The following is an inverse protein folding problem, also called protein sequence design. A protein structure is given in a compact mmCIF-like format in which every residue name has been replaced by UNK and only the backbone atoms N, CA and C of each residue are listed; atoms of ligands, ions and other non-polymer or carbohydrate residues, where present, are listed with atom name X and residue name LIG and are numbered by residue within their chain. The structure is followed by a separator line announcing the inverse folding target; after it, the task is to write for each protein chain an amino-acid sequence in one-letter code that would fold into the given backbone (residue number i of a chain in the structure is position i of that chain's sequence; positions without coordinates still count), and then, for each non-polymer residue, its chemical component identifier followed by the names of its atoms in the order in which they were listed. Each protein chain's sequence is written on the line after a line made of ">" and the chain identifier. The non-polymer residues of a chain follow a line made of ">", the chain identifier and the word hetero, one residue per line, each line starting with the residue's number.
data_IF_641211926553
#
_entry.id   IF_641211926553
#
_cell.length_a   1.000
_cell.length_b   1.000
_cell.length_c   1.000
_cell.angle_alpha   90.00
_cell.angle_beta   90.00
_cell.angle_gamma   90.00
#
_symmetry.space_group_name_H-M   'P 1'
#
loop_
_entity.id
_entity.type
_entity.pdbx_description
1 polymer ?
#
# COMPACT_ATOMS: atom_id res chain seq x y z
N UNK A 1 -9.65 -10.56 -3.48
CA UNK A 1 -8.85 -9.39 -3.27
C UNK A 1 -9.60 -9.20 -1.73
N UNK A 2 -8.76 -8.99 -0.55
CA UNK A 2 -9.34 -8.79 0.92
C UNK A 2 -8.56 -7.89 1.11
N UNK A 3 -9.80 -6.61 1.86
CA UNK A 3 -9.50 -5.12 2.33
C UNK A 3 -8.88 -5.44 3.56
N UNK A 4 -7.92 -4.73 4.09
CA UNK A 4 -6.97 -4.79 5.37
C UNK A 4 -6.92 -3.28 5.79
N UNK A 5 -6.61 -3.57 7.24
CA UNK A 5 -6.38 -2.13 7.47
C UNK A 5 -4.64 -2.50 8.09
N UNK A 6 -4.09 -1.54 8.07
CA UNK A 6 -2.44 -1.73 8.30
C UNK A 6 -1.86 -0.56 9.35
N UNK A 7 -1.65 -1.22 10.67
CA UNK A 7 -1.35 0.46 11.82
C UNK A 7 -0.24 0.44 11.26
N UNK A 8 0.23 1.59 11.30
CA UNK A 8 1.47 3.07 11.11
C UNK A 8 1.41 3.88 12.02
N UNK A 9 1.99 3.25 12.85
CA UNK A 9 2.10 4.56 14.30
C UNK A 9 0.82 4.42 14.84
N UNK A 10 0.29 5.78 14.51
CA UNK A 10 -1.02 6.41 14.98
C UNK A 10 -1.71 6.77 14.02
N UNK A 11 -1.58 6.18 12.81
CA UNK A 11 -2.50 6.13 11.97
C UNK A 11 -2.50 4.62 11.15
N UNK A 12 -3.90 4.71 10.54
CA UNK A 12 -4.00 3.72 9.73
C UNK A 12 -4.70 3.78 8.44
N UNK A 13 -3.67 2.68 7.72
CA UNK A 13 -3.95 2.74 6.32
C UNK A 13 -4.37 1.81 5.15
N UNK A 14 -5.01 1.84 4.47
CA UNK A 14 -6.25 1.38 3.64
C UNK A 14 -5.51 -0.10 2.96
N UNK A 15 -5.24 -0.75 2.84
CA UNK A 15 -4.63 -1.94 1.56
C UNK A 15 -5.70 -2.94 1.01
N UNK A 16 -5.47 -3.04 0.05
CA UNK A 16 -5.70 -4.39 -0.79
C UNK A 16 -5.04 -5.60 -0.68
N UNK A 17 -5.22 -6.96 -0.25
CA UNK A 17 -4.27 -8.06 0.11
C UNK A 17 -5.16 -8.93 -0.64
N UNK A 18 -3.69 -9.87 -1.59
CA UNK A 18 -4.20 -11.28 -2.54
C UNK A 18 -3.25 -12.02 -1.81
N UNK A 19 -3.26 -12.86 -1.57
CA UNK A 19 -2.20 -14.32 -1.32
C UNK A 19 -2.93 -15.50 -1.94
N UNK A 20 -2.41 -15.92 -3.09
CA UNK A 20 -2.46 -16.75 -3.81
C UNK A 20 -2.44 -18.21 -2.69
N UNK A 21 -2.71 -19.64 -3.59
CA UNK A 21 -2.31 -20.32 -2.61
C UNK A 21 -1.05 -21.11 -2.65
N UNK A 22 -0.01 -21.36 -1.78
CA UNK A 22 0.75 -21.66 -1.45
C UNK A 22 2.04 -20.58 -1.93
N UNK A 23 1.64 -19.28 -1.45
CA UNK A 23 2.28 -17.96 -1.83
C UNK A 23 3.72 -18.32 -0.85
N UNK A 24 4.60 -17.73 -1.26
CA UNK A 24 5.97 -18.22 -0.31
C UNK A 24 6.57 -16.91 -0.44
N UNK A 25 6.08 -15.32 -0.87
CA UNK A 25 6.35 -14.28 -1.08
C UNK A 25 5.18 -13.29 -1.00
N UNK A 26 5.39 -12.05 -0.47
CA UNK A 26 4.42 -10.87 -0.31
C UNK A 26 5.25 -9.68 -1.31
N UNK A 27 4.62 -9.35 -1.95
CA UNK A 27 4.98 -7.72 -2.82
C UNK A 27 4.26 -6.66 -2.27
N UNK A 28 4.97 -5.68 -1.82
CA UNK A 28 4.35 -4.53 -1.24
C UNK A 28 4.48 -3.34 -2.79
N UNK A 29 3.38 -2.67 -2.87
CA UNK A 29 3.29 -1.58 -3.75
C UNK A 29 3.39 0.19 -2.90
N UNK A 30 4.43 0.27 -3.35
CA UNK A 30 4.55 1.64 -3.05
C UNK A 30 3.76 2.33 -4.40
N UNK A 31 2.65 2.95 -3.99
CA UNK A 31 2.21 3.83 -5.17
C UNK A 31 3.08 5.44 -5.10
N UNK A 32 2.65 5.58 -6.50
CA UNK A 32 3.33 7.11 -6.92
C UNK A 32 2.93 8.42 -6.26
N UNK A 33 3.20 10.01 -6.35
CA UNK A 33 2.67 11.01 -5.38
C UNK A 33 1.20 10.66 -6.13
N UNK A 34 0.07 11.08 -5.56
CA UNK A 34 -1.28 11.96 -6.17
C UNK A 34 -1.98 10.17 -6.56
N UNK A 35 -1.10 9.03 -6.70
CA UNK A 35 -1.76 7.92 -6.91
C UNK A 35 -2.11 6.97 -5.51
N UNK A 36 -2.84 5.78 -5.55
CA UNK A 36 -3.54 5.16 -4.24
C UNK A 36 -3.28 3.51 -4.68
N UNK A 37 -4.01 2.80 -4.30
CA UNK A 37 -4.21 1.14 -3.89
C UNK A 37 -4.80 1.39 -5.50
N UNK A 38 -6.12 2.41 -5.51
CA UNK A 38 -6.37 2.16 -6.85
C UNK A 38 -5.74 2.40 -8.06
N UNK A 39 -5.00 2.94 -8.74
CA UNK A 39 -3.73 2.84 -9.54
C UNK A 39 -3.94 1.68 -10.48
N UNK A 40 -4.60 1.72 -12.06
CA UNK A 40 -5.05 0.66 -12.51
C UNK A 40 -3.57 -0.33 -12.88
N UNK A 41 -2.37 0.59 -13.24
CA UNK A 41 -1.53 0.34 -13.36
C UNK A 41 -0.71 -0.71 -12.55
N UNK A 42 -0.90 -0.53 -11.03
CA UNK A 42 -0.66 -1.41 -10.11
C UNK A 42 -1.14 -2.77 -9.45
N UNK A 43 -2.71 -2.50 -10.21
CA UNK A 43 -3.29 -3.71 -10.46
C UNK A 43 -2.97 -4.38 -11.31
N UNK A 44 -2.75 -3.99 -12.17
CA UNK A 44 -2.48 -5.05 -13.70
C UNK A 44 -1.18 -5.53 -13.49
N UNK A 45 -0.39 -5.25 -12.70
CA UNK A 45 1.18 -5.64 -12.01
C UNK A 45 0.99 -6.55 -10.99
N UNK A 46 -0.21 -6.24 -10.09
CA UNK A 46 -0.31 -6.90 -8.97
C UNK A 46 -1.18 -8.75 -9.24
N UNK A 47 -2.03 -8.63 -10.44
CA UNK A 47 -2.57 -9.56 -11.01
C UNK A 47 -1.65 -10.42 -11.64
N UNK A 48 -0.84 -9.65 -12.58
CA UNK A 48 0.30 -10.45 -13.22
C UNK A 48 1.24 -11.35 -12.08
N UNK A 49 1.58 -10.78 -11.04
CA UNK A 49 2.08 -11.62 -9.75
C UNK A 49 1.41 -12.42 -9.05
N UNK A 50 -0.12 -12.17 -8.92
CA UNK A 50 -0.60 -13.36 -8.12
C UNK A 50 -0.86 -14.64 -9.02
N UNK A 51 -0.95 -14.16 -10.12
CA UNK A 51 -1.41 -14.99 -11.45
C UNK A 51 0.19 -16.14 -11.35
N UNK A 52 1.29 -15.85 -11.33
CA UNK A 52 2.99 -16.15 -10.98
C UNK A 52 2.87 -16.51 -9.52
N UNK A 53 1.63 -16.77 -8.45
CA UNK A 53 1.96 -17.33 -7.41
C UNK A 53 2.42 -16.56 -6.05
N UNK A 54 2.76 -14.95 -6.31
CA UNK A 54 3.04 -13.73 -6.05
C UNK A 54 2.00 -13.49 -4.92
N UNK A 55 1.94 -13.15 -3.43
CA UNK A 55 0.81 -12.78 -2.38
C UNK A 55 1.13 -11.30 -3.13
N UNK A 56 0.33 -9.77 -3.28
CA UNK A 56 0.22 -8.71 -3.44
C UNK A 56 0.00 -7.92 -2.34
N UNK A 57 0.35 -7.06 -1.35
CA UNK A 57 -0.34 -5.81 -0.96
C UNK A 57 -0.33 -4.75 -1.52
N UNK A 58 -1.35 -3.74 -1.92
CA UNK A 58 -1.32 -2.12 -3.12
C UNK A 58 -1.90 -1.54 -1.49
N UNK A 59 -1.33 -1.14 -0.92
CA UNK A 59 -1.68 0.25 -0.13
C UNK A 59 -1.68 1.40 0.31
N UNK A 60 -2.37 2.38 0.72
CA UNK A 60 -2.39 3.61 0.68
C UNK A 60 -1.34 4.31 1.68
N UNK A 61 -0.34 4.93 1.06
CA UNK A 61 0.88 5.62 1.61
C UNK A 61 0.31 6.70 3.00
N UNK A 62 -0.84 7.03 2.56
CA UNK A 62 -1.27 8.29 3.58
C UNK A 62 -2.99 8.07 3.54
N UNK A 63 -3.11 8.07 5.56
CA UNK A 63 -4.60 7.78 5.91
C UNK A 63 -5.74 8.27 4.98
N UNK A 64 -6.84 8.57 4.94
CA UNK A 64 -7.80 9.03 4.61
C UNK A 64 -8.54 10.60 4.30
N UNK A 65 -7.60 10.99 5.55
CA UNK A 65 -7.76 12.14 6.35
C UNK A 65 -6.68 13.06 5.71
N UNK A 66 -5.58 12.61 5.64
CA UNK A 66 -4.48 13.03 4.92
C UNK A 66 -3.74 13.03 3.84
N UNK A 67 -4.63 12.18 2.89
CA UNK A 67 -5.25 12.18 1.44
C UNK A 67 -5.94 13.40 1.00
N UNK A 68 -7.23 13.60 1.58
CA UNK A 68 -8.02 14.89 1.65
C UNK A 68 -7.25 16.11 1.60
N UNK A 69 -6.56 16.17 3.02
CA UNK A 69 -5.43 17.61 3.25
C UNK A 69 -4.60 17.70 1.70
N UNK A 70 -4.00 16.12 1.74
CA UNK A 70 -2.42 16.66 0.56
C UNK A 70 -3.00 17.39 -0.84
N UNK A 71 -4.09 16.64 -1.27
CA UNK A 71 -4.97 16.78 -2.05
C UNK A 71 -5.25 18.83 -2.78
N UNK A 72 -5.14 19.14 -1.73
CA UNK A 72 -5.31 20.99 -1.36
C UNK A 72 -3.62 21.06 -1.00
N UNK A 73 -3.31 20.40 -0.03
CA UNK A 73 -1.86 21.23 0.17
C UNK A 73 -0.10 20.76 -0.63
N UNK A 74 -0.58 19.49 -1.18
CA UNK A 74 0.44 18.57 -1.68
C UNK A 74 1.99 18.35 -0.91
N UNK A 75 1.48 18.74 0.46
CA UNK A 75 2.41 18.76 1.99
C UNK A 75 3.31 17.21 2.30
N UNK A 76 2.34 16.35 1.92
CA UNK A 76 2.50 15.20 2.28
C UNK A 76 3.28 14.00 1.22
N UNK A 77 2.62 14.00 -0.28
CA UNK A 77 2.97 13.59 -1.21
C UNK A 77 4.05 13.57 -1.73
N UNK A 78 4.85 13.88 -0.67
CA UNK A 78 6.36 14.49 -1.41
C UNK A 78 7.25 14.73 -0.29
N UNK A 79 6.82 14.23 1.00
CA UNK A 79 7.06 14.21 1.94
C UNK A 79 8.06 12.29 2.24
N UNK A 80 9.15 12.28 1.70
CA UNK A 80 9.55 11.13 1.13
C UNK A 80 10.32 10.58 2.41
N UNK A 81 10.59 11.04 3.70
CA UNK A 81 10.59 10.36 5.02
C UNK A 81 9.66 10.13 5.94
N UNK A 82 8.20 10.79 5.54
CA UNK A 82 6.48 10.61 5.78
C UNK A 82 6.49 8.81 5.04
N UNK A 83 6.87 8.59 3.83
CA UNK A 83 6.29 8.01 2.98
C UNK A 83 6.83 6.35 3.28
N UNK A 84 8.71 6.83 3.23
CA UNK A 84 9.32 5.91 3.97
C UNK A 84 8.69 5.05 5.16
N UNK A 85 8.68 5.94 6.12
CA UNK A 85 8.18 5.84 7.42
C UNK A 85 7.19 4.73 7.47
N UNK A 86 5.95 5.15 6.72
CA UNK A 86 4.73 4.56 6.15
C UNK A 86 4.81 3.01 5.64
N UNK A 87 5.72 2.97 4.56
CA UNK A 87 6.52 1.80 3.63
C UNK A 87 7.05 0.50 5.27
N UNK A 88 8.05 1.02 5.77
CA UNK A 88 8.54 0.08 6.96
C UNK A 88 7.74 -0.09 8.06
N UNK A 89 6.74 0.52 8.39
CA UNK A 89 5.31 0.00 8.99
C UNK A 89 4.53 -1.06 8.22
N UNK A 90 3.96 -0.58 7.29
CA UNK A 90 3.40 -1.80 6.26
C UNK A 90 4.19 -2.99 6.00
N UNK A 91 5.59 -2.80 6.04
CA UNK A 91 6.37 -3.55 6.08
C UNK A 91 6.87 -4.34 7.27
N UNK A 92 6.67 -4.07 8.10
CA UNK A 92 6.70 -4.86 10.23
C UNK A 92 5.25 -5.75 9.78
N UNK A 93 3.88 -4.45 9.44
CA UNK A 93 2.84 -5.12 9.70
C UNK A 93 2.46 -6.44 8.79
N UNK A 94 3.07 -6.80 7.55
CA UNK A 94 3.11 -7.69 6.66
C UNK A 94 4.28 -9.37 7.33
N UNK A 95 5.19 -8.91 8.17
CA UNK A 95 5.65 -10.14 8.46
C UNK A 95 4.74 -10.75 9.63
N UNK A 96 4.83 -12.31 9.41
CA UNK A 96 4.07 -13.41 10.56
C UNK A 96 4.71 -13.11 11.81
#
# INVERSE_FOLDING_TARGET
>A
MNEVEIQAGHTVLSGNLTIPKNAVALVLFAHGSGSSRHSPRNQFVARTLNDAGLGTLLFDLLAQEEEALDMRTREHRFNIGLLAERLVHATKWAKP
#
